data_IF_307659490863
#
_entry.id   IF_307659490863
#
_cell.length_a   1.000
_cell.length_b   1.000
_cell.length_c   1.000
_cell.angle_alpha   90.00
_cell.angle_beta   90.00
_cell.angle_gamma   90.00
#
_symmetry.space_group_name_H-M   'P 1'
#
loop_
_entity.id
_entity.type
_entity.pdbx_description
1 polymer ?
#
# COMPACT_ATOMS: atom_id res chain seq x y z
N UNK A 1 -31.71 1.92 -9.90
CA UNK A 1 -33.06 1.23 -10.01
C UNK A 1 -32.73 -0.38 -9.41
N UNK A 2 -32.44 -1.14 -9.87
CA UNK A 2 -32.27 -2.53 -9.37
C UNK A 2 -32.03 -2.73 -7.86
N UNK A 3 -31.29 -2.22 -7.48
CA UNK A 3 -30.68 -2.32 -5.85
C UNK A 3 -31.63 -1.91 -4.95
N UNK A 4 -32.66 -0.75 -5.92
CA UNK A 4 -34.00 -0.50 -4.58
C UNK A 4 -35.13 -1.74 -5.09
N UNK A 5 -35.19 -2.13 -6.36
CA UNK A 5 -36.43 -3.13 -6.77
C UNK A 5 -35.89 -4.23 -6.37
N UNK A 6 -34.54 -4.95 -6.21
CA UNK A 6 -33.70 -6.11 -5.22
C UNK A 6 -34.10 -7.30 -6.69
N UNK A 7 -33.59 -6.48 -7.71
CA UNK A 7 -33.07 -7.51 -8.95
C UNK A 7 -31.39 -7.70 -9.02
N UNK A 8 -30.92 -6.74 -8.19
CA UNK A 8 -29.29 -7.11 -8.16
C UNK A 8 -29.22 -8.26 -6.91
N UNK A 9 -28.39 -9.31 -7.18
CA UNK A 9 -28.45 -9.53 -5.37
C UNK A 9 -26.72 -9.54 -5.56
N UNK A 10 -25.74 -8.78 -5.96
CA UNK A 10 -24.59 -8.49 -5.47
C UNK A 10 -24.06 -7.03 -6.59
N UNK A 11 -23.44 -6.44 -6.26
CA UNK A 11 -22.72 -5.02 -6.37
C UNK A 11 -21.58 -4.87 -5.85
N UNK A 12 -20.61 -4.36 -6.80
CA UNK A 12 -19.18 -4.65 -6.96
C UNK A 12 -18.99 -2.83 -7.06
N UNK A 13 -18.09 -2.12 -5.92
CA UNK A 13 -18.08 -0.20 -6.58
C UNK A 13 -17.40 0.02 -5.65
N UNK A 14 -16.89 1.69 -5.84
CA UNK A 14 -16.35 2.52 -5.05
C UNK A 14 -16.95 2.57 -3.66
N UNK A 15 -17.01 3.73 -2.65
CA UNK A 15 -17.69 4.45 -2.03
C UNK A 15 -18.33 4.79 -2.39
N UNK A 16 -18.89 5.30 -3.84
CA UNK A 16 -20.24 6.06 -4.13
C UNK A 16 -21.76 4.91 -3.90
N UNK A 17 -20.97 3.78 -4.06
CA UNK A 17 -22.04 3.25 -2.77
C UNK A 17 -22.40 2.97 -1.85
N UNK A 18 -21.74 3.67 -0.84
CA UNK A 18 -22.20 4.00 0.33
C UNK A 18 -23.04 5.04 0.28
N UNK A 19 -23.29 6.30 -0.62
CA UNK A 19 -23.69 7.42 -0.94
C UNK A 19 -25.53 7.48 -0.39
N UNK A 20 -25.61 8.41 0.06
CA UNK A 20 -27.22 8.47 1.05
C UNK A 20 -28.19 8.24 -0.20
N UNK A 21 -28.39 8.12 -1.35
CA UNK A 21 -29.17 8.21 -2.85
C UNK A 21 -28.71 6.93 -2.77
N UNK A 22 -28.41 6.31 -2.35
CA UNK A 22 -28.27 4.12 -3.09
C UNK A 22 -28.96 3.63 -1.86
N UNK A 23 -30.32 3.19 -2.20
CA UNK A 23 -31.29 2.66 -1.51
C UNK A 23 -30.76 0.71 -1.86
N UNK A 24 -30.56 0.10 -0.60
CA UNK A 24 -30.47 -1.13 -1.12
C UNK A 24 -32.00 -1.51 -0.51
N UNK A 25 -32.49 -2.72 -1.40
CA UNK A 25 -33.96 -3.40 -0.85
C UNK A 25 -33.87 -4.41 0.68
N UNK A 26 -32.79 -5.24 0.41
CA UNK A 26 -32.33 -6.01 1.72
C UNK A 26 -30.74 -6.11 1.45
N UNK A 27 -30.34 -5.69 2.27
CA UNK A 27 -28.63 -5.78 2.19
C UNK A 27 -28.43 -6.76 3.60
N UNK A 28 -28.11 -8.04 2.92
CA UNK A 28 -27.38 -9.14 4.16
C UNK A 28 -26.12 -8.95 4.74
N UNK A 29 -24.99 -8.51 3.66
CA UNK A 29 -23.46 -8.96 3.99
C UNK A 29 -22.68 -7.67 2.83
N UNK A 30 -21.85 -6.87 3.75
CA UNK A 30 -21.20 -5.59 3.46
C UNK A 30 -19.61 -6.13 3.30
N UNK A 31 -19.58 -5.95 2.02
CA UNK A 31 -17.47 -6.41 2.13
C UNK A 31 -16.94 -5.38 1.98
N UNK A 32 -16.04 -4.85 3.01
CA UNK A 32 -15.25 -3.64 2.81
C UNK A 32 -13.74 -4.06 2.70
N UNK A 33 -13.14 -3.30 1.53
CA UNK A 33 -11.49 -3.60 1.52
C UNK A 33 -11.06 -2.52 1.50
N UNK A 34 -9.84 -2.16 2.58
CA UNK A 34 -8.92 -1.50 2.55
C UNK A 34 -10.08 -0.59 3.48
N UNK A 35 -10.79 -0.55 4.69
CA UNK A 35 -11.62 0.57 5.31
C UNK A 35 -10.40 1.38 5.88
N UNK A 36 -9.67 1.56 6.23
CA UNK A 36 -8.70 2.67 6.20
C UNK A 36 -8.88 3.89 5.77
N UNK A 37 -8.55 3.69 4.17
CA UNK A 37 -9.07 4.59 3.15
C UNK A 37 -10.11 5.23 3.02
N UNK A 38 -11.21 5.15 3.66
CA UNK A 38 -12.81 6.02 3.83
C UNK A 38 -12.49 6.78 4.73
N UNK A 39 -12.92 7.87 4.16
CA UNK A 39 -13.32 9.48 5.03
C UNK A 39 -14.20 9.35 6.13
N UNK A 40 -14.23 9.88 7.36
CA UNK A 40 -15.11 10.41 8.53
C UNK A 40 -16.98 9.99 8.37
N UNK A 41 -17.26 10.95 7.16
CA UNK A 41 -18.86 10.44 6.81
C UNK A 41 -19.02 9.39 5.97
N UNK A 42 -17.97 8.57 5.22
CA UNK A 42 -18.43 7.18 4.64
C UNK A 42 -18.44 5.98 6.07
N UNK A 43 -17.09 6.40 6.56
CA UNK A 43 -17.09 5.04 7.92
C UNK A 43 -18.45 5.68 9.23
N UNK A 44 -19.26 6.54 9.26
CA UNK A 44 -20.54 6.98 9.85
C UNK A 44 -21.69 5.82 9.22
N UNK A 45 -21.56 6.25 8.12
CA UNK A 45 -22.67 5.48 6.60
C UNK A 45 -22.03 4.37 7.16
N UNK A 46 -21.49 3.39 6.92
CA UNK A 46 -20.84 2.03 7.76
C UNK A 46 -21.00 1.69 9.09
N UNK A 47 -21.10 2.66 9.73
CA UNK A 47 -21.60 1.85 11.40
C UNK A 47 -23.26 2.00 11.43
N UNK A 48 -23.24 2.78 10.53
CA UNK A 48 -25.01 3.14 10.41
C UNK A 48 -25.86 1.51 10.13
N UNK A 49 -25.23 1.08 8.70
CA UNK A 49 -25.45 -0.10 7.95
C UNK A 49 -25.03 -1.29 8.98
N UNK A 50 -23.79 -1.48 9.88
CA UNK A 50 -23.42 -2.70 10.94
C UNK A 50 -23.93 -3.17 11.48
N UNK A 51 -25.15 -1.75 11.94
CA UNK A 51 -26.30 -2.22 13.02
C UNK A 51 -27.69 -2.90 12.35
N UNK A 52 -27.67 -3.28 11.14
CA UNK A 52 -28.84 -4.46 10.81
C UNK A 52 -27.87 -5.67 9.69
N UNK A 53 -26.65 -5.54 9.40
CA UNK A 53 -26.36 -5.70 8.38
C UNK A 53 -24.31 -6.70 8.47
N UNK A 54 -24.46 -8.19 8.13
CA UNK A 54 -22.67 -8.56 8.72
C UNK A 54 -21.92 -7.74 7.53
N UNK A 55 -21.19 -7.74 8.21
CA UNK A 55 -20.02 -6.91 7.91
C UNK A 55 -18.62 -7.32 8.12
N UNK A 56 -17.93 -7.65 6.84
CA UNK A 56 -16.55 -8.50 6.13
C UNK A 56 -15.88 -7.41 6.40
N UNK A 57 -14.76 -6.76 6.97
CA UNK A 57 -13.75 -6.19 6.35
C UNK A 57 -12.50 -6.56 6.30
N UNK A 58 -11.42 -6.25 4.77
CA UNK A 58 -10.43 -6.41 4.66
C UNK A 58 -9.27 -5.59 4.59
N UNK A 59 -8.10 -5.99 5.60
CA UNK A 59 -6.89 -5.12 5.12
C UNK A 59 -5.87 -6.40 4.91
N UNK A 60 -4.65 -5.57 4.57
CA UNK A 60 -3.42 -6.24 4.09
C UNK A 60 -2.72 -5.64 5.36
N UNK A 61 -3.32 -4.48 5.78
CA UNK A 61 -2.40 -4.11 7.46
C UNK A 61 -3.25 -3.39 7.98
N UNK A 62 -3.51 -3.85 9.49
CA UNK A 62 -4.57 -3.42 10.48
C UNK A 62 -3.85 -2.33 10.50
N UNK A 63 -5.49 -1.19 10.77
CA UNK A 63 -5.33 0.17 11.36
C UNK A 63 -4.75 -0.75 13.29
N UNK A 64 -3.80 0.38 13.69
CA UNK A 64 -3.82 -0.34 15.08
C UNK A 64 -5.13 -0.48 15.94
N UNK A 65 -5.99 0.79 16.14
CA UNK A 65 -7.08 0.63 16.74
C UNK A 65 -8.19 -0.83 16.14
N UNK A 66 -7.98 -1.15 15.11
CA UNK A 66 -8.86 -2.33 14.48
C UNK A 66 -7.89 -3.47 15.21
N UNK A 67 -6.95 -3.35 15.24
CA UNK A 67 -6.15 -4.72 15.96
C UNK A 67 -6.11 -4.87 17.08
N UNK A 68 -6.82 -3.69 17.73
CA UNK A 68 -6.73 -3.50 19.38
C UNK A 68 -7.89 -4.04 19.90
N UNK A 69 -8.47 -3.76 18.68
CA UNK A 69 -10.46 -4.65 19.24
C UNK A 69 -10.65 -5.81 18.92
N UNK A 70 -9.76 -6.30 18.17
CA UNK A 70 -9.21 -8.07 17.80
C UNK A 70 -8.99 -8.14 19.09
N UNK A 71 -7.68 -7.82 19.30
CA UNK A 71 -7.25 -8.44 20.62
C UNK A 71 -7.68 -8.33 22.25
N UNK A 72 -9.03 -7.42 22.22
CA UNK A 72 -9.84 -7.27 23.23
C UNK A 72 -11.24 -7.82 23.22
N UNK A 73 -11.15 -8.84 22.14
CA UNK A 73 -12.42 -10.31 22.10
C UNK A 73 -13.66 -8.85 21.36
N UNK A 74 -13.62 -8.03 21.09
CA UNK A 74 -14.63 -7.10 20.73
C UNK A 74 -15.15 -7.05 18.89
N UNK A 75 -14.22 -7.53 18.41
CA UNK A 75 -14.11 -8.27 16.70
C UNK A 75 -13.42 -9.46 16.84
N UNK A 76 -14.20 -10.59 15.90
CA UNK A 76 -13.48 -11.74 15.39
C UNK A 76 -12.42 -11.00 14.43
N UNK A 77 -11.21 -11.96 13.89
CA UNK A 77 -10.28 -11.47 13.48
C UNK A 77 -9.82 -12.86 12.88
N UNK A 78 -9.76 -13.18 11.29
CA UNK A 78 -9.11 -14.33 11.02
C UNK A 78 -8.00 -13.59 10.35
N UNK A 79 -6.70 -14.13 10.08
CA UNK A 79 -5.43 -14.48 9.02
C UNK A 79 -5.10 -15.05 8.33
N UNK A 80 -4.97 -14.68 6.76
CA UNK A 80 -4.83 -15.26 5.28
C UNK A 80 -2.73 -15.50 5.67
N UNK A 81 -2.46 -16.23 6.33
CA UNK A 81 -0.68 -15.96 6.35
C UNK A 81 0.00 -17.01 5.16
N UNK A 82 -0.98 -17.73 4.81
CA UNK A 82 -0.31 -18.46 3.36
C UNK A 82 -0.30 -17.91 2.14
N UNK A 83 0.63 -17.72 1.46
CA UNK A 83 0.57 -17.27 -0.10
C UNK A 83 0.54 -17.97 -0.73
N UNK A 84 0.08 -17.92 -1.79
CA UNK A 84 0.06 -18.75 -2.86
C UNK A 84 1.38 -19.23 -3.64
N UNK A 85 1.41 -20.40 -3.71
CA UNK A 85 2.65 -21.60 -3.56
C UNK A 85 3.41 -21.22 -5.06
N UNK A 86 3.34 -20.29 -5.98
CA UNK A 86 4.41 -19.28 -6.99
C UNK A 86 5.13 -18.22 -7.01
N UNK A 87 4.44 -17.66 -5.63
CA UNK A 87 4.85 -16.85 -4.89
C UNK A 87 5.86 -16.48 -4.69
N UNK A 88 7.29 -15.46 -4.91
CA UNK A 88 8.35 -14.84 -4.26
C UNK A 88 8.45 -14.05 -4.15
N UNK A 89 8.25 -13.38 -2.22
CA UNK A 89 8.52 -12.41 -1.68
C UNK A 89 9.52 -11.39 -2.68
N UNK A 90 9.37 -10.08 -2.38
CA UNK A 90 10.67 -9.58 -3.46
C UNK A 90 11.46 -9.15 -2.53
N UNK A 91 12.96 -9.11 -2.92
CA UNK A 91 14.11 -9.24 -1.93
C UNK A 91 14.18 -7.61 -1.87
N UNK A 92 14.50 -7.58 -0.93
CA UNK A 92 14.66 -5.68 -0.46
C UNK A 92 15.75 -5.01 -0.14
N UNK A 93 16.57 -3.73 0.13
CA UNK A 93 17.97 -3.00 -0.27
C UNK A 93 17.73 -2.40 0.03
N UNK A 94 18.03 -1.14 1.18
CA UNK A 94 17.82 -0.12 1.74
C UNK A 94 19.35 0.21 1.39
N UNK A 95 19.32 1.43 0.76
CA UNK A 95 20.62 2.21 -0.25
C UNK A 95 20.64 3.77 -0.21
N UNK A 96 21.36 3.66 -0.63
CA UNK A 96 21.74 5.28 -1.03
C UNK A 96 21.27 5.93 -2.49
N UNK A 97 19.83 6.81 -2.96
CA UNK A 97 19.82 7.01 -4.53
C UNK A 97 20.96 7.35 -4.83
N UNK A 98 21.36 6.82 -6.26
CA UNK A 98 22.44 7.37 -7.25
C UNK A 98 21.48 7.00 -8.60
N UNK A 99 22.03 7.64 -9.69
CA UNK A 99 22.18 7.55 -11.15
C UNK A 99 22.11 6.29 -11.66
N UNK A 100 23.41 5.39 -11.19
CA UNK A 100 23.89 4.07 -10.90
C UNK A 100 22.97 3.13 -10.58
N UNK A 101 22.30 3.63 -9.23
CA UNK A 101 21.24 2.77 -9.00
C UNK A 101 20.49 2.77 -9.83
N UNK A 102 19.76 3.65 -10.21
CA UNK A 102 18.96 3.73 -11.18
C UNK A 102 18.68 2.98 -12.51
N UNK A 103 19.84 3.25 -13.01
CA UNK A 103 20.44 2.75 -14.13
C UNK A 103 20.26 1.29 -14.05
N UNK A 104 20.99 0.40 -13.04
CA UNK A 104 21.35 -0.79 -12.59
C UNK A 104 19.92 -1.50 -12.38
N UNK A 105 18.90 -1.36 -11.87
CA UNK A 105 17.41 -1.55 -11.38
C UNK A 105 16.76 -1.78 -12.71
N UNK A 106 16.62 -0.36 -13.38
CA UNK A 106 15.77 -0.75 -14.45
C UNK A 106 16.14 -1.17 -15.52
N UNK A 107 17.71 -1.17 -15.75
CA UNK A 107 18.04 -1.61 -17.21
C UNK A 107 18.00 -3.24 -16.75
N UNK A 108 18.38 -4.23 -15.51
CA UNK A 108 18.14 -5.16 -15.22
C UNK A 108 16.88 -5.77 -15.81
N UNK A 109 15.74 -4.98 -15.21
CA UNK A 109 13.98 -5.26 -15.26
C UNK A 109 13.84 -5.26 -17.02
N UNK A 110 14.58 -4.15 -17.70
CA UNK A 110 14.06 -4.01 -19.60
C UNK A 110 14.77 -5.25 -19.78
N UNK A 111 16.34 -5.83 -19.32
CA UNK A 111 17.21 -6.51 -20.11
C UNK A 111 16.01 -7.94 -19.88
N UNK A 112 15.23 -8.24 -18.96
CA UNK A 112 14.43 -9.33 -18.49
C UNK A 112 13.06 -9.86 -18.96
N UNK A 113 12.83 -8.27 -19.70
CA UNK A 113 11.34 -7.90 -20.37
C UNK A 113 10.05 -7.54 -19.28
N UNK A 114 10.50 -7.43 -17.88
CA UNK A 114 9.51 -6.64 -16.65
C UNK A 114 9.73 -5.25 -16.86
N UNK A 115 9.15 -4.95 -15.90
CA UNK A 115 8.44 -3.01 -15.85
C UNK A 115 8.69 -2.70 -14.68
N UNK A 116 9.30 -1.49 -14.10
CA UNK A 116 9.21 -1.16 -12.78
C UNK A 116 8.25 0.29 -12.26
N UNK A 117 8.03 -0.11 -11.05
CA UNK A 117 7.75 1.50 -10.80
C UNK A 117 8.74 2.27 -9.99
N UNK A 118 8.23 3.27 -10.03
CA UNK A 118 9.51 4.07 -9.47
C UNK A 118 8.30 5.03 -8.69
N UNK A 119 8.73 5.21 -7.41
CA UNK A 119 7.63 5.75 -6.43
C UNK A 119 7.99 6.87 -5.78
N UNK A 120 7.53 7.92 -5.98
CA UNK A 120 7.86 9.12 -4.75
C UNK A 120 6.84 9.82 -4.03
N UNK A 121 7.20 10.35 -3.40
CA UNK A 121 6.32 10.66 -2.14
C UNK A 121 5.00 12.55 -2.39
N UNK A 122 5.98 12.90 -3.44
CA UNK A 122 5.67 14.13 -3.78
C UNK A 122 5.91 14.72 -5.52
N UNK A 123 4.12 14.89 -5.83
CA UNK A 123 4.40 15.38 -6.96
C UNK A 123 5.62 16.04 -7.61
N UNK A 124 5.72 17.20 -7.11
CA UNK A 124 6.56 18.68 -7.29
C UNK A 124 7.92 18.00 -7.37
N UNK A 125 8.61 16.40 -7.37
CA UNK A 125 10.08 15.99 -7.49
C UNK A 125 9.72 14.72 -9.08
N UNK A 126 8.60 14.54 -8.96
CA UNK A 126 8.52 14.02 -10.54
C UNK A 126 9.17 14.16 -11.82
N UNK A 127 9.20 15.65 -12.17
CA UNK A 127 9.89 16.40 -13.22
C UNK A 127 11.03 16.04 -12.71
N UNK A 128 11.70 16.21 -11.70
CA UNK A 128 13.16 15.92 -11.77
C UNK A 128 14.00 14.19 -12.04
N UNK A 129 12.78 13.65 -11.12
CA UNK A 129 13.08 12.12 -11.09
C UNK A 129 13.03 11.93 -12.23
N UNK A 130 12.06 12.18 -13.39
CA UNK A 130 11.90 11.94 -14.55
C UNK A 130 12.95 12.19 -15.58
N UNK A 131 13.68 13.68 -15.16
CA UNK A 131 15.16 14.42 -15.65
C UNK A 131 16.19 13.53 -15.60
N UNK A 132 16.28 12.59 -14.33
CA UNK A 132 16.83 11.52 -13.87
C UNK A 132 17.06 10.47 -14.82
N UNK A 133 15.95 9.77 -14.80
CA UNK A 133 15.63 8.37 -15.52
C UNK A 133 16.42 8.89 -17.15
N UNK A 134 15.62 10.25 -17.66
CA UNK A 134 16.01 10.48 -19.15
C UNK A 134 17.79 10.62 -19.21
N UNK A 135 18.46 10.72 -17.87
CA UNK A 135 19.73 10.98 -18.08
C UNK A 135 20.80 10.02 -17.75
N UNK A 136 19.57 8.64 -17.02
CA UNK A 136 21.00 7.77 -16.45
C UNK A 136 20.44 6.55 -16.85
N UNK A 137 18.40 6.06 -17.60
CA UNK A 137 18.62 4.98 -18.41
C UNK A 137 17.58 5.86 -20.01
N UNK A 138 18.61 6.63 -20.81
CA UNK A 138 17.32 7.17 -21.78
C UNK A 138 16.86 6.45 -22.64
N UNK A 139 16.74 5.33 -23.04
CA UNK A 139 16.12 4.21 -23.20
C UNK A 139 14.66 3.55 -22.91
N UNK A 140 14.65 3.51 -21.19
CA UNK A 140 13.52 3.64 -21.22
C UNK A 140 12.51 4.47 -21.22
N UNK A 141 11.24 4.17 -21.71
CA UNK A 141 9.68 4.59 -21.78
C UNK A 141 9.20 5.08 -20.28
N UNK A 142 8.69 5.86 -20.17
CA UNK A 142 8.52 6.13 -19.09
C UNK A 142 6.95 7.04 -19.29
N UNK A 143 6.28 6.37 -18.78
CA UNK A 143 4.91 7.03 -17.79
C UNK A 143 4.83 7.57 -16.54
N UNK A 144 3.96 8.49 -16.61
CA UNK A 144 4.11 9.20 -14.97
C UNK A 144 2.70 9.22 -15.15
N UNK A 145 1.79 9.01 -13.17
CA UNK A 145 0.99 8.61 -13.04
C UNK A 145 1.07 9.55 -11.33
N UNK A 146 0.14 10.44 -11.25
CA UNK A 146 -0.32 10.92 -9.57
C UNK A 146 -1.87 11.88 -9.55
N UNK A 147 -2.09 11.70 -8.23
CA UNK A 147 -3.71 12.05 -7.91
C UNK A 147 -4.50 13.31 -8.59
N UNK A 148 -3.49 14.08 -8.88
CA UNK A 148 -3.35 15.58 -9.83
C UNK A 148 -4.30 15.21 -11.18
N UNK A 149 -4.21 13.82 -12.00
CA UNK A 149 -4.44 13.80 -13.64
C UNK A 149 -5.75 13.49 -12.97
N UNK A 150 -6.78 13.96 -13.77
CA UNK A 150 -7.94 13.15 -14.25
C UNK A 150 -8.48 11.08 -14.40
N UNK A 151 -9.31 11.07 -13.89
CA UNK A 151 -9.53 9.42 -14.16
C UNK A 151 -9.47 9.12 -14.99
N UNK A 152 -9.65 9.56 -16.19
CA UNK A 152 -9.64 8.95 -17.42
C UNK A 152 -8.01 8.91 -17.73
N UNK A 153 -7.38 9.98 -17.67
CA UNK A 153 -5.98 9.80 -17.79
C UNK A 153 -5.13 8.82 -17.03
N UNK A 154 -5.45 8.62 -15.69
CA UNK A 154 -5.04 7.80 -14.92
C UNK A 154 -5.18 6.45 -15.49
N UNK A 155 -6.14 5.83 -15.96
CA UNK A 155 -6.86 4.76 -16.81
C UNK A 155 -5.90 4.82 -18.09
N UNK A 156 -6.35 5.82 -18.81
CA UNK A 156 -5.46 5.52 -20.17
C UNK A 156 -3.99 5.06 -19.82
N UNK A 157 -2.95 5.54 -19.24
CA UNK A 157 -1.49 5.80 -18.17
C UNK A 157 -1.65 3.86 -18.15
N UNK A 158 -2.39 3.18 -17.41
CA UNK A 158 -2.44 2.37 -16.95
C UNK A 158 -2.18 1.52 -17.52
N UNK A 159 -3.57 1.24 -18.36
CA UNK A 159 -3.62 0.92 -19.90
C UNK A 159 -2.39 0.46 -20.30
N UNK A 160 -1.98 1.60 -21.15
CA UNK A 160 -0.67 1.60 -22.01
C UNK A 160 0.36 0.85 -21.28
N UNK A 161 0.38 0.95 -19.87
CA UNK A 161 1.74 0.65 -19.02
C UNK A 161 1.26 -1.06 -19.22
N UNK A 162 0.27 -1.59 -18.22
CA UNK A 162 -0.07 -2.80 -18.51
C UNK A 162 0.16 -3.48 -19.91
N UNK A 163 -0.43 -2.85 -20.85
CA UNK A 163 -0.18 -3.23 -22.21
C UNK A 163 1.37 -3.38 -22.71
N UNK A 164 2.14 -2.99 -21.43
CA UNK A 164 3.96 -2.92 -22.19
C UNK A 164 4.40 -1.79 -23.01
N UNK A 165 3.40 -0.61 -23.00
CA UNK A 165 3.77 0.78 -24.05
C UNK A 165 5.21 1.15 -22.86
N UNK A 166 5.24 0.94 -21.99
CA UNK A 166 6.31 2.09 -20.67
C UNK A 166 7.14 0.88 -20.47
N UNK A 167 8.35 0.85 -20.24
CA UNK A 167 9.44 0.40 -18.74
C UNK A 167 9.37 1.09 -17.53
N UNK A 168 9.05 2.00 -17.46
CA UNK A 168 8.90 2.54 -16.21
C UNK A 168 7.54 3.55 -15.75
N UNK A 169 6.69 3.59 -14.65
CA UNK A 169 5.86 3.84 -14.56
C UNK A 169 6.20 4.86 -13.17
N UNK A 170 6.45 6.09 -13.31
CA UNK A 170 6.85 6.97 -11.92
C UNK A 170 5.19 7.76 -11.61
N UNK A 171 5.52 7.30 -10.22
CA UNK A 171 4.35 7.46 -9.98
C UNK A 171 4.72 8.22 -8.43
N UNK A 172 3.54 8.49 -7.99
CA UNK A 172 2.85 8.74 -6.44
C UNK A 172 2.44 7.26 -5.78
N UNK A 173 1.44 7.96 -4.83
CA UNK A 173 1.10 6.80 -3.66
C UNK A 173 -0.20 6.02 -4.70
N UNK A 174 -0.40 6.50 -5.97
CA UNK A 174 -1.67 5.77 -6.34
C UNK A 174 -1.75 4.07 -6.47
N UNK A 175 -0.03 3.97 -6.72
CA UNK A 175 -0.33 2.34 -6.43
C UNK A 175 -0.74 1.61 -5.87
N UNK A 176 -0.93 2.04 -4.52
CA UNK A 176 -1.31 1.49 -3.73
C UNK A 176 -2.56 0.76 -3.59
N UNK A 177 -3.48 1.44 -4.66
CA UNK A 177 -5.03 1.52 -4.94
C UNK A 177 -5.65 -0.13 -5.58
N UNK A 178 -4.81 -1.11 -5.42
CA UNK A 178 -5.16 -2.50 -5.73
C UNK A 178 -5.10 -3.30 -7.49
N UNK A 179 -4.13 -1.90 -8.42
CA UNK A 179 -3.62 -2.11 -9.79
C UNK A 179 -3.36 -3.36 -9.27
N UNK A 180 -2.94 -4.37 -10.19
CA UNK A 180 -2.13 -5.47 -10.45
C UNK A 180 -1.51 -5.61 -11.59
N UNK A 181 -0.45 -5.50 -12.11
CA UNK A 181 0.46 -5.80 -12.91
C UNK A 181 1.26 -6.50 -12.66
N UNK A 182 1.31 -7.80 -13.19
CA UNK A 182 2.12 -9.45 -12.93
C UNK A 182 3.59 -9.05 -13.72
N UNK A 183 3.82 -7.99 -14.74
CA UNK A 183 5.03 -7.80 -15.49
C UNK A 183 6.02 -6.79 -14.84
N UNK A 184 5.36 -6.41 -13.43
CA UNK A 184 6.09 -5.36 -12.64
C UNK A 184 6.92 -6.04 -11.60
N UNK A 185 8.35 -6.37 -11.80
CA UNK A 185 8.94 -7.12 -10.82
C UNK A 185 9.86 -6.47 -9.70
N UNK A 186 10.09 -5.56 -10.37
CA UNK A 186 10.97 -4.41 -9.52
C UNK A 186 10.20 -3.10 -8.88
N UNK A 187 10.32 -2.84 -8.14
CA UNK A 187 10.16 -1.21 -7.40
C UNK A 187 11.40 -0.40 -7.01
N UNK A 188 11.53 0.92 -7.38
CA UNK A 188 12.86 1.68 -6.79
C UNK A 188 11.46 3.22 -5.72
N UNK A 189 11.36 3.23 -4.48
CA UNK A 189 11.04 4.15 -3.51
C UNK A 189 12.30 5.17 -3.17
N UNK A 190 11.62 6.60 -3.65
CA UNK A 190 12.63 7.36 -3.74
C UNK A 190 12.31 8.10 -2.28
N UNK A 191 13.37 8.26 -1.75
CA UNK A 191 13.06 8.92 -0.18
C UNK A 191 12.53 7.61 0.86
N UNK A 192 12.39 6.67 0.51
CA UNK A 192 11.66 5.82 1.53
C UNK A 192 11.28 6.01 3.05
N UNK A 193 12.67 6.64 3.46
CA UNK A 193 12.42 7.25 4.91
C UNK A 193 11.12 7.87 5.54
N UNK A 194 10.96 8.74 3.75
CA UNK A 194 9.39 9.65 4.55
C UNK A 194 8.11 9.01 4.35
N UNK A 195 7.82 8.19 4.21
CA UNK A 195 7.31 6.59 4.01
C UNK A 195 6.66 6.16 5.27
N UNK A 196 5.23 5.61 5.64
CA UNK A 196 5.29 5.02 6.68
C UNK A 196 5.26 3.45 6.41
N UNK A 197 5.57 2.58 7.52
CA UNK A 197 5.55 1.54 7.52
C UNK A 197 4.75 0.17 6.51
N UNK A 198 3.33 0.56 7.11
CA UNK A 198 2.37 0.54 6.18
C UNK A 198 2.26 0.39 4.81
N UNK A 199 2.77 2.03 4.69
CA UNK A 199 3.20 1.99 3.30
C UNK A 199 4.19 1.58 2.38
N UNK A 200 5.02 1.30 2.96
CA UNK A 200 6.28 0.60 2.55
C UNK A 200 5.80 -1.06 1.85
N UNK A 201 5.33 -1.17 3.30
CA UNK A 201 4.56 -2.60 2.69
C UNK A 201 3.44 -2.66 2.04
N UNK A 202 2.58 -2.13 1.42
CA UNK A 202 1.62 -1.78 0.68
C UNK A 202 2.53 -1.67 -0.63
N UNK A 203 3.35 -0.80 -1.02
CA UNK A 203 4.35 -0.69 -2.04
C UNK A 203 5.16 -1.69 -2.61
N UNK A 204 5.84 -2.22 -1.79
CA UNK A 204 6.26 -3.79 -1.84
C UNK A 204 5.57 -4.61 -2.32
N UNK A 205 4.64 -4.73 -1.69
CA UNK A 205 3.47 -5.84 -1.78
C UNK A 205 2.75 -6.00 -3.72
N UNK A 206 3.21 -4.81 -4.08
CA UNK A 206 2.62 -4.67 -5.86
C UNK A 206 3.43 -5.34 -6.40
N UNK A 207 4.75 -5.83 -6.27
CA UNK A 207 5.90 -6.29 -6.87
C UNK A 207 6.05 -8.17 -6.59
N UNK A 208 6.50 -8.99 -7.24
CA UNK A 208 6.79 -10.14 -7.04
C UNK A 208 5.24 -10.77 -6.97
N UNK A 209 4.31 -10.67 -8.15
CA UNK A 209 3.35 -11.46 -8.53
C UNK A 209 3.29 -12.21 -9.57
N UNK A 210 4.46 -12.73 -10.27
CA UNK A 210 4.92 -13.48 -10.80
C UNK A 210 5.54 -14.54 -10.82
N UNK A 211 6.02 -15.40 -11.09
CA UNK A 211 7.34 -16.55 -11.04
C UNK A 211 8.67 -16.24 -10.93
N UNK A 212 8.75 -14.72 -11.43
CA UNK A 212 9.79 -14.09 -11.37
C UNK A 212 10.16 -13.56 -10.19
N UNK A 213 12.00 -13.76 -10.11
CA UNK A 213 12.48 -12.44 -8.92
C UNK A 213 11.99 -11.17 -8.82
N UNK A 214 11.67 -10.45 -8.04
CA UNK A 214 11.29 -9.29 -8.04
C UNK A 214 12.31 -8.76 -6.63
N UNK A 215 11.97 -7.43 -6.85
CA UNK A 215 13.53 -6.36 -6.58
C UNK A 215 12.30 -4.83 -5.83
N UNK A 216 13.07 -4.82 -4.56
CA UNK A 216 12.35 -3.62 -3.72
C UNK A 216 13.61 -2.65 -3.46
N UNK A 217 14.09 -1.92 -3.96
CA UNK A 217 15.06 -0.54 -3.48
C UNK A 217 14.13 0.19 -2.80
N UNK A 218 14.74 0.63 -1.17
CA UNK A 218 14.60 1.27 -0.53
C UNK A 218 15.42 2.80 -0.73
N UNK A 219 15.11 3.72 -0.90
CA UNK A 219 16.36 4.49 -1.13
C UNK A 219 16.03 5.77 -0.62
N UNK A 220 17.65 6.25 -0.09
CA UNK A 220 17.09 7.69 1.12
C UNK A 220 18.38 8.54 0.04
N UNK A 221 18.14 10.02 0.53
CA UNK A 221 19.84 10.46 -0.65
C UNK A 221 20.64 10.61 0.60
N UNK A 222 22.14 10.91 0.07
CA UNK A 222 22.85 11.26 0.71
C UNK A 222 22.71 12.52 1.88
N UNK A 223 23.59 12.20 2.94
CA UNK A 223 23.93 13.25 3.91
C UNK A 223 22.27 13.38 4.60
N UNK A 224 21.21 13.28 4.36
CA UNK A 224 20.24 12.94 4.91
C UNK A 224 19.88 12.39 6.36
N UNK A 225 20.21 12.91 7.27
CA UNK A 225 20.13 13.06 8.60
C UNK A 225 19.06 12.16 9.05
N UNK A 226 18.71 10.61 9.33
CA UNK A 226 17.38 10.09 9.47
C UNK A 226 16.83 10.36 10.70
N UNK A 227 16.14 9.75 10.90
CA UNK A 227 15.44 10.37 12.26
C UNK A 227 15.52 8.24 13.40
N UNK A 228 15.65 8.32 14.03
CA UNK A 228 15.71 6.61 14.89
C UNK A 228 14.83 5.97 14.33
N UNK A 229 13.06 6.30 14.08
CA UNK A 229 12.10 5.63 14.15
C UNK A 229 12.33 5.87 12.34
N UNK A 230 12.64 6.23 11.56
CA UNK A 230 12.72 5.70 10.19
C UNK A 230 14.10 5.06 9.60
N UNK A 231 14.76 4.98 10.21
CA UNK A 231 16.32 4.07 10.25
C UNK A 231 15.19 2.20 10.31
N UNK A 232 14.64 2.38 11.58
CA UNK A 232 13.75 1.29 12.43
C UNK A 232 12.88 1.12 11.27
N UNK A 233 11.90 1.70 10.89
CA UNK A 233 11.04 1.02 9.51
C UNK A 233 11.33 0.70 8.51
N UNK A 234 12.89 1.28 7.66
CA UNK A 234 13.28 0.84 6.86
C UNK A 234 14.24 -0.52 6.93
N UNK A 235 14.84 -0.64 8.22
CA UNK A 235 15.42 -1.97 8.69
C UNK A 235 14.02 -3.13 8.83
N UNK A 236 12.89 -2.69 9.52
CA UNK A 236 11.54 -3.49 9.38
C UNK A 236 11.26 -4.10 8.35
N UNK A 237 11.42 -2.90 7.28
CA UNK A 237 11.03 -3.19 6.11
C UNK A 237 11.52 -4.34 5.56
N UNK A 238 12.85 -4.25 5.49
CA UNK A 238 13.63 -5.17 4.78
C UNK A 238 13.95 -6.24 5.14
N UNK A 239 13.68 -6.72 6.70
CA UNK A 239 14.04 -7.92 6.95
C UNK A 239 12.60 -8.85 7.42
N UNK A 240 11.54 -8.13 6.81
CA UNK A 240 10.17 -8.86 6.35
C UNK A 240 10.37 -9.34 5.44
N UNK A 241 10.91 -10.20 4.80
CA UNK A 241 10.50 -10.89 3.59
C UNK A 241 9.45 -11.66 3.41
N UNK A 242 8.79 -12.61 4.30
CA UNK A 242 8.09 -13.45 4.48
C UNK A 242 6.49 -12.82 3.62
N UNK A 243 5.64 -13.39 3.09
CA UNK A 243 4.18 -12.80 3.23
C UNK A 243 3.25 -13.00 4.14
N UNK A 244 2.49 -12.82 3.92
CA UNK A 244 1.29 -12.76 5.36
C UNK A 244 1.55 -11.69 6.57
N UNK A 245 3.15 -11.12 6.49
CA UNK A 245 3.43 -10.08 7.17
C UNK A 245 2.53 -8.98 7.79
N UNK A 246 1.63 -9.04 7.08
CA UNK A 246 0.99 -7.42 7.56
C UNK A 246 0.37 -7.35 9.05
N UNK A 247 0.16 -8.44 10.02
CA UNK A 247 0.03 -8.39 10.84
C UNK A 247 1.19 -8.34 11.96
N UNK A 248 2.14 -8.63 11.73
CA UNK A 248 4.01 -8.41 12.73
C UNK A 248 4.34 -7.31 11.90
N UNK A 249 3.86 -6.58 10.98
CA UNK A 249 4.13 -4.91 10.58
C UNK A 249 3.59 -4.04 11.27
N UNK A 250 1.97 -4.20 11.02
CA UNK A 250 1.00 -3.49 12.38
C UNK A 250 1.74 -3.20 13.42
N UNK A 251 1.95 -4.41 14.09
CA UNK A 251 2.60 -4.62 15.45
C UNK A 251 3.35 -3.79 15.67
N UNK A 252 4.75 -4.10 14.60
CA UNK A 252 5.92 -3.32 14.72
C UNK A 252 5.80 -1.95 13.99
N UNK A 253 4.77 -1.02 13.70
CA UNK A 253 4.35 0.31 13.39
C UNK A 253 4.30 0.79 15.09
N UNK A 254 3.32 0.19 15.66
CA UNK A 254 2.79 0.52 17.22
C UNK A 254 3.88 0.78 17.97
N UNK A 255 5.00 -0.39 17.78
CA UNK A 255 6.02 -0.40 18.87
C UNK A 255 6.75 0.97 18.37
N UNK A 256 7.55 1.61 17.16
CA UNK A 256 8.22 2.22 17.00
C UNK A 256 7.22 3.83 17.22
N UNK A 257 6.01 3.84 17.03
CA UNK A 257 5.18 4.87 17.10
C UNK A 257 5.15 5.31 18.89
N UNK A 258 5.94 4.06 20.01
CA UNK A 258 6.12 4.50 21.33
C UNK A 258 4.80 4.21 21.60
N UNK A 259 3.79 3.14 21.17
CA UNK A 259 2.18 2.29 21.55
C UNK A 259 2.38 1.14 22.97
N UNK A 260 4.13 1.02 23.04
CA UNK A 260 4.44 0.46 24.07
C UNK A 260 4.25 -0.99 23.38
N UNK A 261 4.65 -2.26 24.40
CA UNK A 261 5.10 -3.42 23.97
C UNK A 261 3.74 -4.27 24.45
N UNK A 262 2.33 -4.03 22.96
CA UNK A 262 1.03 -4.40 23.20
C UNK A 262 1.49 -6.15 24.03
N UNK A 263 2.28 -6.77 23.51
CA UNK A 263 2.35 -8.10 23.60
C UNK A 263 2.97 -8.75 24.93
N UNK A 264 4.02 -8.10 25.79
CA UNK A 264 4.83 -7.71 26.94
C UNK A 264 4.51 -7.97 27.95
N UNK A 265 4.98 -8.28 29.09
CA UNK A 265 4.28 -8.10 30.23
C UNK A 265 4.85 -7.00 31.08
N UNK A 266 5.33 -5.71 30.18
CA UNK A 266 5.59 -4.41 30.51
C UNK A 266 5.03 -3.97 29.63
N UNK A 267 3.85 -3.50 30.15
CA UNK A 267 2.72 -2.01 30.14
C UNK A 267 3.90 -0.77 30.72
N UNK A 268 4.37 -0.32 29.68
CA UNK A 268 4.91 1.08 30.16
C UNK A 268 5.09 1.77 28.71
N UNK A 269 3.88 2.80 28.23
CA UNK A 269 3.87 3.01 27.03
C UNK A 269 2.89 4.57 27.62
N UNK A 270 3.25 5.91 27.11
CA UNK A 270 2.29 7.18 27.43
C UNK A 270 0.89 6.93 26.70
N UNK A 271 0.49 5.79 26.17
CA UNK A 271 -0.53 6.02 25.78
C UNK A 271 -1.87 5.11 27.01
N UNK A 272 -1.15 4.58 28.36
CA UNK A 272 -1.65 4.33 29.47
C UNK A 272 -1.85 5.49 30.33
N UNK A 273 -1.27 6.97 30.00
CA UNK A 273 -1.40 8.17 30.73
C UNK A 273 -2.43 8.86 30.20
N UNK A 274 -2.58 8.88 28.57
CA UNK A 274 -3.71 10.19 28.22
C UNK A 274 -4.99 9.50 27.05
N UNK A 275 -5.38 7.85 27.08
CA UNK A 275 -6.44 7.38 27.39
C UNK A 275 -6.42 7.17 25.63
N UNK A 276 -7.15 6.18 24.85
CA UNK A 276 -6.88 5.65 22.88
C UNK A 276 -7.77 6.60 22.51
N UNK A 277 -8.36 7.54 23.51
CA UNK A 277 -9.43 8.52 22.80
C UNK A 277 -8.64 9.55 22.20
N UNK A 278 -7.80 9.52 23.01
CA UNK A 278 -6.61 10.89 22.68
C UNK A 278 -5.73 10.71 21.93
N UNK A 279 -5.24 9.57 21.56
CA UNK A 279 -3.85 9.53 21.16
C UNK A 279 -4.57 9.18 19.23
#
# INVERSE_FOLDING_TARGET
>A
AGLKAGTVDVVIGTHRLLSKDIVYKDLGLLIIDEEQRFGVSHKERIKDIKRSVDVLTLSATPIPRTLQMSLTGIRDMSMIDTPPEDRKPPESYVMEYSGQLLHDAVSKEMERGGQTYFVCRQIGQMDKLAGDLRRHVPEARVAMAHGRLGETQIENVMEDFLAGEYDVLLCTTIIESGIDIPNVNTVVIYEAQMFGLAQLYQIKGRVGRATKNSYAYLTYIKGTRMTPDAEKRLQTIAEFTEFGAGFKIAMRDLEIRGAGNLLGPEQSGQMASVGYDMY
#
